data_IF_622013464378
#
_entry.id   IF_622013464378
#
_cell.length_a   1.000
_cell.length_b   1.000
_cell.length_c   1.000
_cell.angle_alpha   90.00
_cell.angle_beta   90.00
_cell.angle_gamma   90.00
#
_symmetry.space_group_name_H-M   'P 1'
#
loop_
_entity.id
_entity.type
_entity.pdbx_description
1 polymer ?
#
# COMPACT_ATOMS: atom_id res chain seq x y z
N UNK A 1 17.96 11.39 -17.15
CA UNK A 1 16.76 10.27 -17.68
C UNK A 1 16.27 10.50 -16.14
N UNK A 2 15.26 10.56 -16.03
CA UNK A 2 13.95 10.00 -15.34
C UNK A 2 13.04 9.34 -15.81
N UNK A 3 13.36 8.11 -16.39
CA UNK A 3 12.85 7.01 -16.78
C UNK A 3 13.50 5.99 -16.65
N UNK A 4 12.11 4.68 -15.48
CA UNK A 4 12.21 3.65 -15.17
C UNK A 4 12.72 3.13 -16.49
N UNK A 5 13.84 2.04 -15.71
CA UNK A 5 14.20 1.22 -17.10
C UNK A 5 13.61 0.13 -17.35
N UNK A 6 13.57 -0.74 -18.20
CA UNK A 6 12.83 -2.27 -18.75
C UNK A 6 12.69 -3.31 -17.69
N UNK A 7 13.64 -3.50 -17.05
CA UNK A 7 13.63 -4.78 -16.23
C UNK A 7 13.48 -4.04 -14.83
N UNK A 8 13.05 -2.92 -14.14
CA UNK A 8 13.11 -1.79 -13.22
C UNK A 8 11.67 -2.38 -13.18
N UNK A 9 10.72 -2.42 -14.00
CA UNK A 9 9.27 -2.43 -14.05
C UNK A 9 8.90 -3.68 -13.99
N UNK A 10 9.60 -4.70 -15.02
CA UNK A 10 9.36 -6.77 -14.55
C UNK A 10 9.82 -6.61 -13.59
N UNK A 11 10.68 -5.92 -12.46
CA UNK A 11 10.82 -6.37 -11.21
C UNK A 11 9.58 -5.82 -10.16
N UNK A 12 9.16 -4.75 -10.22
CA UNK A 12 8.00 -4.15 -9.85
C UNK A 12 6.66 -4.69 -10.03
N UNK A 13 6.57 -5.43 -11.40
CA UNK A 13 5.40 -6.26 -11.17
C UNK A 13 5.37 -7.49 -10.86
N UNK A 14 6.54 -8.39 -11.08
CA UNK A 14 6.61 -9.83 -10.33
C UNK A 14 6.31 -9.52 -9.00
N UNK A 15 6.76 -8.84 -8.52
CA UNK A 15 6.26 -8.49 -6.70
C UNK A 15 4.68 -8.16 -6.94
N UNK A 16 4.32 -7.05 -7.43
CA UNK A 16 3.27 -6.74 -7.32
C UNK A 16 1.84 -7.58 -7.32
N UNK A 17 1.94 -8.37 -9.07
CA UNK A 17 1.04 -8.87 -9.15
C UNK A 17 0.38 -10.12 -8.37
N UNK A 18 1.46 -10.64 -7.67
CA UNK A 18 1.08 -12.07 -6.80
C UNK A 18 0.03 -11.45 -5.47
N UNK A 19 0.20 -10.15 -4.59
CA UNK A 19 -0.65 -9.20 -4.23
C UNK A 19 -1.43 -9.44 -4.58
N UNK A 20 -2.34 -8.52 -5.93
CA UNK A 20 -3.35 -8.42 -6.75
C UNK A 20 -4.55 -9.79 -7.38
N UNK A 21 -3.64 -10.55 -7.48
CA UNK A 21 -4.28 -11.76 -7.58
C UNK A 21 -4.59 -12.49 -6.05
N UNK A 22 -3.85 -12.33 -5.46
CA UNK A 22 -4.38 -12.75 -4.00
C UNK A 22 -5.41 -11.98 -3.11
N UNK A 23 -5.98 -10.52 -3.26
CA UNK A 23 -6.55 -9.45 -3.03
C UNK A 23 -7.97 -10.52 -4.02
N UNK A 24 -7.76 -10.38 -5.23
CA UNK A 24 -8.91 -10.91 -6.48
C UNK A 24 -9.35 -12.24 -5.73
N UNK A 25 -8.39 -13.04 -5.43
CA UNK A 25 -8.96 -14.49 -5.45
C UNK A 25 -9.92 -14.83 -4.05
N UNK A 26 -9.33 -13.68 -2.82
CA UNK A 26 -10.51 -13.44 -1.98
C UNK A 26 -11.49 -12.93 -1.81
N UNK A 27 -11.35 -12.12 -2.96
CA UNK A 27 -12.95 -11.16 -2.83
C UNK A 27 -12.70 -9.88 -1.94
N UNK A 28 -11.24 -9.23 -1.87
CA UNK A 28 -11.01 -8.49 -0.49
C UNK A 28 -11.52 -7.04 -1.52
N UNK A 29 -12.02 -6.22 -0.47
CA UNK A 29 -12.38 -4.62 -0.92
C UNK A 29 -11.41 -3.81 0.01
N UNK A 30 -11.05 -2.43 -0.46
CA UNK A 30 -10.56 -1.29 -0.08
C UNK A 30 -11.02 -1.26 0.89
N UNK A 31 -10.86 -0.64 2.89
CA UNK A 31 -11.48 -0.13 3.82
C UNK A 31 -11.57 0.88 3.74
N UNK A 32 -13.08 1.25 4.24
CA UNK A 32 -13.33 2.64 4.39
C UNK A 32 -12.66 3.39 5.42
N UNK A 33 -12.60 4.99 4.86
CA UNK A 33 -12.11 5.97 5.96
C UNK A 33 -12.85 7.24 5.52
N UNK A 34 -12.55 8.19 6.68
CA UNK A 34 -13.44 9.31 6.27
C UNK A 34 -12.48 10.27 5.81
N UNK A 35 -13.17 10.80 4.91
CA UNK A 35 -12.90 12.12 3.99
C UNK A 35 -11.73 12.87 4.86
N UNK A 36 -10.65 13.10 4.59
CA UNK A 36 -9.69 14.01 5.12
C UNK A 36 -8.71 13.42 6.49
N UNK A 37 -9.08 11.95 6.40
CA UNK A 37 -8.30 11.39 7.98
C UNK A 37 -7.04 10.66 6.92
N UNK A 38 -6.05 10.30 7.89
CA UNK A 38 -4.82 9.36 7.75
C UNK A 38 -5.08 7.81 6.80
N UNK A 39 -6.31 7.77 6.82
CA UNK A 39 -6.67 6.37 6.27
C UNK A 39 -7.42 5.26 7.28
N UNK A 40 -7.53 4.21 7.50
CA UNK A 40 -8.25 3.31 8.09
C UNK A 40 -7.32 2.62 9.63
N UNK A 41 -7.89 2.50 10.49
CA UNK A 41 -7.13 1.78 12.16
C UNK A 41 -6.35 0.88 11.46
N UNK A 42 -6.41 -0.04 10.67
CA UNK A 42 -5.44 -1.03 10.14
C UNK A 42 -4.13 -0.44 9.19
N UNK A 43 -4.03 0.48 8.92
CA UNK A 43 -2.97 1.01 8.50
C UNK A 43 -2.22 1.83 9.55
N UNK A 44 -2.37 2.35 10.69
CA UNK A 44 -1.64 2.49 11.81
C UNK A 44 -0.95 0.89 12.18
N UNK A 45 -2.08 0.44 12.50
CA UNK A 45 -1.64 -0.83 13.34
C UNK A 45 -0.84 -1.59 12.83
N UNK A 46 -0.38 -1.66 11.11
CA UNK A 46 0.59 -2.25 10.62
C UNK A 46 2.04 -1.52 10.59
N UNK A 47 1.96 -0.29 11.15
CA UNK A 47 3.10 0.71 11.56
C UNK A 47 3.39 -0.34 12.91
N UNK A 48 2.51 0.07 13.30
CA UNK A 48 2.62 -0.19 15.31
C UNK A 48 3.30 -1.46 15.50
N UNK A 49 3.03 -2.75 14.38
CA UNK A 49 3.34 -4.03 15.02
C UNK A 49 5.13 -3.99 14.86
N UNK A 50 5.60 -3.12 14.35
CA UNK A 50 7.16 -2.77 14.01
C UNK A 50 7.40 -1.75 14.80
N UNK A 51 6.95 -0.84 15.61
CA UNK A 51 7.31 0.42 16.16
C UNK A 51 7.38 1.37 16.05
N UNK A 52 6.87 1.68 14.46
CA UNK A 52 7.16 2.63 13.42
C UNK A 52 5.38 3.34 13.75
N UNK A 53 5.62 4.61 13.26
CA UNK A 53 4.47 5.71 13.00
C UNK A 53 4.61 5.90 11.53
N UNK A 54 3.33 6.37 10.96
CA UNK A 54 3.23 7.16 10.05
C UNK A 54 4.00 8.73 10.31
N UNK A 55 4.07 9.81 9.74
CA UNK A 55 4.31 10.94 9.67
C UNK A 55 2.76 11.52 9.52
N UNK A 56 2.61 12.21 10.64
CA UNK A 56 1.25 13.68 10.33
C UNK A 56 0.98 13.81 8.94
N UNK A 57 -0.21 14.07 8.97
CA UNK A 57 -0.72 14.46 7.43
C UNK A 57 -0.31 16.64 8.10
N UNK A 58 0.31 17.15 7.62
CA UNK A 58 0.25 18.65 7.71
C UNK A 58 -0.06 19.32 6.54
N UNK A 59 -1.72 20.38 6.99
CA UNK A 59 -2.25 21.06 5.96
C UNK A 59 -1.46 22.30 5.56
#
# INVERSE_FOLDING_TARGET
>A
TLFMRGDEVEAAWAWTDPLIEGWQARGDVPKHYDQGSSGPEDALMLMHREGRRWREIKE
#
